data_IF_113741724788
#
_entry.id   IF_113741724788
#
_cell.length_a   1.000
_cell.length_b   1.000
_cell.length_c   1.000
_cell.angle_alpha   90.00
_cell.angle_beta   90.00
_cell.angle_gamma   90.00
#
_symmetry.space_group_name_H-M   'P 1'
#
loop_
_entity.id
_entity.type
_entity.pdbx_description
1 polymer ?
#
# COMPACT_ATOMS: atom_id res chain seq x y z
N UNK A 1 17.96 -14.59 40.28
CA UNK A 1 18.51 -14.81 41.50
C UNK A 1 17.35 -15.39 42.63
N UNK A 2 17.26 -15.84 43.36
CA UNK A 2 16.57 -15.74 44.73
C UNK A 2 17.34 -15.28 45.75
N UNK A 3 18.55 -14.27 45.38
CA UNK A 3 19.29 -13.43 46.85
C UNK A 3 18.39 -12.39 46.91
N UNK A 4 18.23 -11.96 48.19
CA UNK A 4 17.55 -10.92 48.82
C UNK A 4 18.93 -9.80 48.64
N UNK A 5 18.64 -8.39 48.67
CA UNK A 5 19.93 -7.47 48.82
C UNK A 5 20.78 -6.92 47.48
N UNK A 6 21.94 -6.79 48.47
CA UNK A 6 22.91 -6.50 46.75
C UNK A 6 22.92 -7.81 46.08
N UNK A 7 23.46 -8.84 46.85
CA UNK A 7 22.96 -10.01 45.76
C UNK A 7 22.42 -10.06 44.86
N UNK A 8 20.82 -9.67 44.81
CA UNK A 8 20.00 -9.30 44.25
C UNK A 8 20.16 -8.51 42.65
N UNK A 9 21.04 -7.65 43.06
CA UNK A 9 21.42 -6.90 41.77
C UNK A 9 22.46 -6.86 40.83
N UNK A 10 22.14 -7.62 40.31
CA UNK A 10 22.94 -8.09 38.61
C UNK A 10 23.52 -6.79 38.05
N UNK A 11 24.93 -6.93 37.64
CA UNK A 11 25.27 -6.01 36.55
C UNK A 11 25.55 -6.67 35.72
N UNK A 12 25.14 -5.91 34.12
CA UNK A 12 24.91 -6.86 32.91
C UNK A 12 26.62 -5.72 32.05
N UNK A 13 26.73 -6.93 30.94
CA UNK A 13 28.01 -6.66 30.22
C UNK A 13 28.22 -7.01 29.25
N UNK A 14 28.38 -6.27 28.28
CA UNK A 14 29.39 -7.50 26.63
C UNK A 14 30.77 -7.62 26.96
N UNK A 15 30.98 -9.01 26.94
CA UNK A 15 32.50 -9.34 26.98
C UNK A 15 33.63 -9.00 26.28
N UNK A 16 33.28 -9.17 25.28
CA UNK A 16 34.02 -9.42 24.07
C UNK A 16 33.82 -7.67 22.45
N UNK A 17 33.12 -6.85 23.27
CA UNK A 17 32.37 -5.80 22.34
C UNK A 17 33.47 -5.11 21.55
N UNK A 18 34.71 -5.04 21.15
CA UNK A 18 35.74 -4.63 20.34
C UNK A 18 35.02 -4.01 19.43
N UNK A 19 34.26 -3.73 18.49
CA UNK A 19 33.60 -3.14 17.44
C UNK A 19 32.71 -2.33 17.56
N UNK A 20 32.49 -2.37 18.73
CA UNK A 20 30.94 -1.03 19.18
C UNK A 20 29.71 -0.96 17.79
N UNK A 21 29.28 -2.42 17.57
CA UNK A 21 28.10 -2.45 16.66
C UNK A 21 27.00 -2.57 17.79
N UNK A 22 27.03 -2.90 19.53
CA UNK A 22 26.17 -2.96 20.20
C UNK A 22 26.68 -2.79 21.30
N UNK A 23 25.04 -2.09 22.53
CA UNK A 23 25.57 -1.89 23.65
C UNK A 23 24.83 -2.60 24.76
N UNK A 24 24.86 -2.35 26.14
CA UNK A 24 23.99 -3.07 26.92
C UNK A 24 23.88 -2.06 28.23
N UNK A 25 22.70 -1.90 28.48
CA UNK A 25 22.48 -0.98 29.73
C UNK A 25 22.95 -2.23 31.16
N UNK A 26 23.89 -1.62 32.04
CA UNK A 26 24.07 -2.08 32.48
C UNK A 26 23.65 -2.98 34.22
N UNK A 27 22.04 -2.27 33.95
CA UNK A 27 21.18 -1.90 35.23
C UNK A 27 20.12 -3.23 34.47
N UNK A 28 19.71 -2.88 33.79
CA UNK A 28 18.71 -3.43 32.81
C UNK A 28 18.55 -4.87 32.00
N UNK A 29 19.89 -5.19 31.32
CA UNK A 29 20.28 -5.67 30.33
C UNK A 29 20.17 -5.81 29.46
N UNK A 30 19.25 -4.55 28.66
CA UNK A 30 18.48 -4.42 27.23
C UNK A 30 19.93 -4.08 26.49
N UNK A 31 19.83 -4.93 25.77
CA UNK A 31 21.02 -4.52 24.51
C UNK A 31 20.34 -3.26 23.38
N UNK A 32 21.46 -2.60 23.17
CA UNK A 32 21.01 -1.65 22.14
C UNK A 32 22.01 -1.74 20.71
N UNK A 33 21.41 -1.12 19.45
CA UNK A 33 21.97 -0.66 18.60
C UNK A 33 22.63 0.21 19.06
N UNK A 34 24.28 -0.10 18.50
CA UNK A 34 25.25 1.55 18.23
C UNK A 34 25.46 2.03 17.11
N UNK A 35 25.95 0.86 15.97
CA UNK A 35 26.28 1.14 14.97
C UNK A 35 26.31 -0.21 14.02
N UNK A 36 25.38 -0.39 13.14
CA UNK A 36 25.68 -1.61 12.13
C UNK A 36 25.23 -1.23 10.46
N UNK A 37 25.15 -0.02 10.31
CA UNK A 37 25.09 0.38 8.95
C UNK A 37 26.36 0.34 7.76
N UNK A 38 26.04 -0.58 6.87
CA UNK A 38 26.88 -1.41 6.06
C UNK A 38 27.38 -2.65 6.63
N UNK A 39 26.53 -3.59 7.36
CA UNK A 39 26.88 -4.32 8.28
C UNK A 39 25.74 -5.62 7.86
N UNK A 40 25.97 -6.66 7.26
CA UNK A 40 25.04 -7.46 7.58
C UNK A 40 25.60 -9.26 8.01
N UNK A 41 24.70 -10.24 8.30
CA UNK A 41 25.14 -11.39 9.00
C UNK A 41 24.59 -11.35 10.44
N UNK A 42 25.13 -12.62 11.16
CA UNK A 42 24.56 -12.83 12.69
C UNK A 42 26.34 -12.43 13.57
N UNK A 43 25.99 -11.64 14.51
CA UNK A 43 26.73 -11.29 15.80
C UNK A 43 26.48 -12.21 16.71
N UNK A 44 27.69 -12.74 17.34
CA UNK A 44 27.44 -13.60 18.27
C UNK A 44 27.99 -12.55 19.89
N UNK A 45 27.13 -11.70 20.63
CA UNK A 45 27.49 -11.22 21.83
C UNK A 45 27.60 -12.12 22.65
N UNK A 46 28.65 -12.11 23.69
CA UNK A 46 28.88 -12.62 24.71
C UNK A 46 28.27 -11.97 26.04
N UNK A 47 27.10 -12.24 26.24
CA UNK A 47 26.53 -11.21 26.98
C UNK A 47 27.07 -12.12 28.94
N UNK A 48 27.86 -10.99 30.05
CA UNK A 48 27.80 -11.52 31.48
C UNK A 48 26.77 -11.09 32.05
N UNK A 49 26.52 -11.11 32.93
CA UNK A 49 25.72 -10.89 34.32
C UNK A 49 26.49 -11.08 35.85
N UNK A 50 26.64 -10.41 36.62
CA UNK A 50 27.70 -10.11 37.58
C UNK A 50 26.50 -9.89 38.88
N UNK A 51 27.08 -10.55 40.14
CA UNK A 51 26.41 -9.97 41.32
C UNK A 51 27.02 -8.63 42.00
N UNK A 52 26.53 -8.40 42.69
CA UNK A 52 27.53 -7.32 43.55
C UNK A 52 27.97 -7.39 45.13
N UNK A 53 28.27 -9.38 44.63
CA UNK A 53 29.10 -9.77 45.99
C UNK A 53 30.10 -9.49 46.73
N UNK A 54 30.69 -9.65 47.97
CA UNK A 54 32.31 -8.86 48.01
C UNK A 54 32.96 -10.43 47.25
N UNK A 55 33.16 -11.42 47.05
CA UNK A 55 33.39 -12.22 45.83
C UNK A 55 32.41 -12.40 44.76
N UNK A 56 32.22 -11.49 43.50
CA UNK A 56 31.14 -11.58 42.64
C UNK A 56 31.27 -12.92 41.74
N UNK A 57 30.00 -13.38 42.23
CA UNK A 57 29.74 -14.49 41.28
C UNK A 57 29.43 -14.10 39.30
N UNK A 58 29.66 -14.38 38.53
CA UNK A 58 29.32 -13.93 37.18
C UNK A 58 28.43 -15.37 36.39
N UNK A 59 27.82 -15.32 36.06
CA UNK A 59 27.19 -15.81 34.74
C UNK A 59 27.45 -15.02 33.25
N UNK A 60 27.70 -16.57 32.47
CA UNK A 60 27.69 -16.14 30.89
C UNK A 60 26.69 -16.85 29.78
N UNK A 61 26.39 -16.02 28.89
CA UNK A 61 25.07 -16.83 27.88
C UNK A 61 25.24 -16.27 26.29
N UNK A 62 24.94 -16.54 25.60
CA UNK A 62 25.21 -15.80 23.63
C UNK A 62 23.95 -15.46 23.44
N UNK A 63 24.05 -14.20 22.89
CA UNK A 63 22.76 -13.32 22.14
C UNK A 63 23.13 -13.47 20.66
N UNK A 64 22.47 -13.95 19.85
CA UNK A 64 22.72 -13.92 18.49
C UNK A 64 21.86 -12.30 18.16
N UNK A 65 22.81 -11.69 17.18
CA UNK A 65 21.62 -10.95 16.38
C UNK A 65 22.06 -11.18 15.44
N UNK A 66 20.98 -11.32 14.24
CA UNK A 66 21.04 -11.53 12.69
C UNK A 66 20.95 -9.57 12.55
N UNK A 67 21.93 -9.20 11.97
CA UNK A 67 21.29 -7.97 10.76
C UNK A 67 21.03 -8.16 9.46
N UNK A 68 19.93 -7.78 8.89
CA UNK A 68 20.00 -8.24 7.43
C UNK A 68 20.41 -6.81 6.43
N UNK A 69 20.62 -6.55 5.23
CA UNK A 69 20.62 -5.61 4.39
C UNK A 69 19.70 -5.56 3.85
N UNK A 70 18.54 -6.34 3.83
CA UNK A 70 17.50 -6.11 3.52
C UNK A 70 16.27 -4.58 4.16
N UNK A 71 15.77 -4.36 2.83
CA UNK A 71 15.35 -3.14 2.97
C UNK A 71 13.68 -3.47 3.54
N UNK A 72 13.63 -4.99 4.81
CA UNK A 72 12.84 -5.59 4.36
C UNK A 72 10.99 -5.28 3.90
N UNK A 73 10.98 -5.00 2.54
CA UNK A 73 9.60 -5.06 1.44
C UNK A 73 8.90 -6.40 2.48
N UNK A 74 9.42 -7.51 3.02
CA UNK A 74 8.38 -8.52 3.56
C UNK A 74 8.16 -8.51 5.02
N UNK A 75 8.32 -7.22 5.80
CA UNK A 75 7.29 -7.24 6.97
C UNK A 75 5.70 -6.91 6.74
N UNK A 76 5.12 -8.02 7.47
CA UNK A 76 3.70 -8.28 7.50
C UNK A 76 3.36 -7.53 9.04
N UNK A 77 2.50 -6.68 8.52
CA UNK A 77 2.01 -5.99 9.76
C UNK A 77 0.76 -7.01 10.33
N UNK A 78 0.38 -7.88 11.40
CA UNK A 78 -0.65 -8.17 12.13
C UNK A 78 -1.32 -7.26 12.78
N UNK A 79 -2.52 -7.39 12.51
CA UNK A 79 -3.11 -6.83 13.95
C UNK A 79 -4.42 -7.40 14.63
N UNK A 80 -4.29 -6.96 15.81
CA UNK A 80 -4.87 -8.08 16.71
C UNK A 80 -5.72 -7.01 17.46
N UNK A 81 -7.07 -7.20 17.81
CA UNK A 81 -7.76 -6.58 18.56
C UNK A 81 -7.79 -6.71 20.27
N UNK A 82 -6.58 -6.13 20.68
CA UNK A 82 -6.18 -6.69 22.12
C UNK A 82 -5.33 -5.30 22.52
N UNK A 83 -5.56 -5.31 23.81
CA UNK A 83 -4.61 -4.08 24.37
C UNK A 83 -3.13 -4.07 24.11
N UNK A 84 -2.64 -2.73 23.91
CA UNK A 84 -0.99 -3.11 23.57
C UNK A 84 -0.07 -3.99 24.77
N UNK A 85 -0.63 -3.31 25.69
CA UNK A 85 0.22 -3.86 27.43
C UNK A 85 -0.60 -5.43 27.62
N UNK A 86 -1.49 -5.84 26.53
CA UNK A 86 -1.74 -7.35 27.09
C UNK A 86 -1.23 -8.54 26.24
N UNK A 87 -0.85 -7.45 24.86
CA UNK A 87 -0.05 -7.81 23.53
C UNK A 87 1.22 -7.99 23.61
N UNK A 88 2.21 -7.02 24.63
CA UNK A 88 3.47 -6.95 25.22
C UNK A 88 3.47 -7.74 26.40
N UNK A 89 3.27 -8.05 27.56
CA UNK A 89 3.19 -9.21 28.12
C UNK A 89 3.00 -10.30 28.09
N UNK A 90 2.78 -10.63 26.62
CA UNK A 90 2.09 -12.24 26.23
C UNK A 90 2.61 -12.36 24.92
N UNK A 91 3.31 -11.50 24.47
CA UNK A 91 4.53 -11.80 23.10
C UNK A 91 5.74 -12.11 22.64
N UNK A 92 5.77 -13.32 23.67
CA UNK A 92 6.73 -14.26 23.48
C UNK A 92 5.50 -15.70 23.18
N UNK A 93 4.45 -15.88 23.78
CA UNK A 93 3.35 -17.00 23.61
C UNK A 93 2.61 -16.37 22.45
N UNK A 94 2.48 -15.13 21.82
CA UNK A 94 2.17 -15.01 20.26
C UNK A 94 2.90 -15.39 19.42
N UNK A 95 3.99 -15.17 19.07
CA UNK A 95 5.51 -15.90 18.39
C UNK A 95 5.21 -16.93 18.80
N UNK A 96 5.08 -17.82 19.72
CA UNK A 96 5.03 -19.38 19.67
C UNK A 96 3.80 -20.05 18.86
N UNK A 97 2.94 -19.27 18.77
CA UNK A 97 1.47 -19.76 18.52
C UNK A 97 1.74 -19.22 16.91
N UNK A 98 2.43 -17.97 16.60
CA UNK A 98 2.66 -17.87 15.37
C UNK A 98 3.82 -18.90 14.39
N UNK A 99 4.67 -19.29 15.35
CA UNK A 99 5.92 -20.25 14.81
C UNK A 99 5.36 -21.39 14.30
N UNK A 100 4.11 -21.87 15.62
CA UNK A 100 3.72 -22.82 15.26
C UNK A 100 2.50 -23.07 14.13
N UNK A 101 1.74 -22.50 14.31
CA UNK A 101 1.11 -22.13 13.14
C UNK A 101 1.51 -21.80 11.50
N UNK A 102 2.41 -21.21 11.73
CA UNK A 102 3.22 -20.68 10.45
C UNK A 102 4.76 -21.53 9.97
N UNK A 103 4.48 -22.52 11.12
CA UNK A 103 5.70 -23.57 10.85
C UNK A 103 7.21 -22.87 10.32
N UNK A 104 7.27 -21.72 10.60
CA UNK A 104 8.66 -20.58 10.24
C UNK A 104 8.93 -19.62 11.52
N UNK A 105 10.19 -19.75 11.48
CA UNK A 105 10.92 -18.17 13.01
C UNK A 105 10.11 -17.23 12.61
N UNK A 106 9.92 -16.73 13.24
CA UNK A 106 8.71 -15.12 13.57
C UNK A 106 9.51 -14.48 14.35
N UNK A 107 10.04 -13.11 13.61
CA UNK A 107 10.36 -12.33 14.69
C UNK A 107 9.39 -10.99 14.68
N UNK A 108 9.03 -10.63 15.80
CA UNK A 108 8.81 -9.29 16.15
C UNK A 108 9.50 -8.42 15.82
N UNK A 109 8.97 -7.53 15.13
CA UNK A 109 10.17 -6.52 14.67
C UNK A 109 9.47 -4.79 15.68
N UNK A 110 8.30 -4.85 15.67
CA UNK A 110 7.63 -3.76 16.51
C UNK A 110 6.32 -4.19 17.11
N UNK A 111 5.55 -3.18 18.17
CA UNK A 111 4.46 -3.44 18.81
C UNK A 111 4.28 -1.98 18.94
N UNK A 112 2.76 -1.43 17.94
CA UNK A 112 2.04 0.19 18.39
C UNK A 112 1.48 0.10 17.85
N UNK A 113 0.52 1.15 18.32
CA UNK A 113 -0.43 1.85 18.32
C UNK A 113 -0.81 2.44 17.13
N UNK A 114 -1.81 2.45 16.54
CA UNK A 114 -2.20 3.10 15.28
C UNK A 114 -2.42 4.90 15.23
N UNK A 115 -1.51 5.62 15.23
CA UNK A 115 -1.73 7.11 15.72
C UNK A 115 -2.53 7.89 14.72
N UNK A 116 -2.30 7.29 13.66
CA UNK A 116 -3.19 8.26 12.33
C UNK A 116 -4.81 8.15 12.42
N UNK A 117 -5.31 7.46 13.79
CA UNK A 117 -6.97 7.32 13.89
C UNK A 117 -7.49 8.54 14.59
N UNK A 118 -6.42 10.27 14.45
CA UNK A 118 -7.00 10.94 15.32
C UNK A 118 -8.47 12.11 14.92
N UNK A 119 -9.32 11.04 14.09
CA UNK A 119 -11.00 12.11 14.02
C UNK A 119 -11.92 11.54 13.73
N UNK A 120 -11.88 9.67 14.20
CA UNK A 120 -13.09 8.79 14.26
C UNK A 120 -13.12 8.27 15.46
N UNK A 121 -14.26 8.71 16.14
CA UNK A 121 -14.28 7.92 17.27
C UNK A 121 -14.47 6.37 17.21
N UNK A 122 -13.46 5.58 17.55
CA UNK A 122 -12.83 4.17 17.55
C UNK A 122 -12.67 3.89 18.69
N UNK A 123 -13.07 3.69 19.93
CA UNK A 123 -12.78 3.24 21.32
C UNK A 123 -12.66 1.71 20.72
N UNK A 124 -11.58 1.39 20.52
CA UNK A 124 -11.61 -0.01 20.45
C UNK A 124 -9.97 -0.67 20.80
N UNK A 125 -9.84 -1.64 21.62
CA UNK A 125 -8.47 -2.21 21.93
C UNK A 125 -7.65 -2.87 20.89
N UNK A 126 -6.88 -2.31 20.28
CA UNK A 126 -6.35 -2.78 18.89
C UNK A 126 -4.58 -2.44 18.92
N UNK A 127 -3.73 -3.70 18.30
CA UNK A 127 -2.53 -3.10 18.54
C UNK A 127 -2.37 -3.95 16.90
N UNK A 128 -0.93 -3.41 16.23
CA UNK A 128 -0.49 -3.43 15.38
C UNK A 128 0.95 -3.95 15.91
N UNK A 129 1.34 -5.33 15.07
CA UNK A 129 2.45 -6.34 15.35
C UNK A 129 3.00 -6.32 14.14
N UNK A 130 4.51 -5.66 13.60
CA UNK A 130 5.62 -6.07 12.39
C UNK A 130 6.23 -7.16 12.70
N UNK A 131 5.98 -7.98 11.80
CA UNK A 131 6.82 -9.25 12.29
C UNK A 131 7.26 -9.65 10.75
N UNK A 132 8.61 -10.18 10.65
CA UNK A 132 9.23 -11.24 9.78
C UNK A 132 9.19 -12.42 9.75
N UNK A 133 9.34 -13.31 9.04
CA UNK A 133 9.49 -15.17 9.29
C UNK A 133 10.65 -15.44 8.31
N UNK A 134 11.34 -16.07 9.12
CA UNK A 134 12.52 -17.18 8.25
C UNK A 134 12.03 -18.63 8.50
N UNK A 135 12.91 -19.38 7.11
CA UNK A 135 12.29 -20.86 7.02
C UNK A 135 13.25 -21.19 7.82
N UNK A 136 13.45 -22.68 7.63
CA UNK A 136 14.54 -23.58 8.51
C UNK A 136 16.10 -23.64 7.85
N UNK A 137 15.90 -22.70 6.67
CA UNK A 137 17.02 -22.33 6.18
C UNK A 137 17.96 -21.33 6.41
N UNK A 138 17.16 -20.67 7.40
CA UNK A 138 17.19 -18.92 7.46
C UNK A 138 17.08 -18.38 6.85
N UNK A 139 16.75 -18.33 5.83
CA UNK A 139 16.51 -17.42 4.55
C UNK A 139 14.69 -16.50 4.78
N UNK A 140 14.62 -15.06 5.14
CA UNK A 140 13.64 -14.53 4.83
C UNK A 140 12.71 -15.03 3.42
N UNK A 141 11.48 -15.62 4.53
CA UNK A 141 10.32 -15.48 3.76
C UNK A 141 9.43 -14.78 3.42
N UNK A 142 9.28 -14.63 1.85
CA UNK A 142 8.24 -13.33 1.17
C UNK A 142 6.80 -12.88 1.83
N UNK A 143 6.86 -11.68 2.20
CA UNK A 143 5.30 -11.25 2.76
C UNK A 143 4.42 -11.60 2.42
N UNK A 144 4.39 -12.26 1.37
CA UNK A 144 2.75 -12.34 0.47
C UNK A 144 2.48 -13.67 0.83
N UNK A 145 3.17 -14.34 0.86
CA UNK A 145 3.81 -15.59 1.36
C UNK A 145 3.41 -16.11 3.15
N UNK A 146 3.78 -15.40 3.64
CA UNK A 146 3.47 -14.70 5.23
C UNK A 146 1.89 -14.17 5.46
N UNK A 147 1.19 -13.70 4.70
CA UNK A 147 0.22 -13.24 4.69
C UNK A 147 -0.91 -14.27 4.02
N UNK A 148 -0.30 -15.50 2.91
CA UNK A 148 -1.77 -16.22 2.86
C UNK A 148 -1.49 -16.96 4.23
N UNK A 149 0.02 -17.32 4.59
CA UNK A 149 -0.33 -18.97 5.89
C UNK A 149 -0.74 -18.11 6.96
N UNK A 150 -0.69 -16.60 6.99
CA UNK A 150 -1.65 -15.75 8.27
C UNK A 150 -3.42 -15.98 7.92
N UNK A 151 -3.39 -15.94 6.59
CA UNK A 151 -5.65 -16.14 6.44
C UNK A 151 -5.25 -17.70 6.25
N UNK A 152 -4.86 -18.46 5.51
CA UNK A 152 -5.63 -20.01 5.31
C UNK A 152 -4.95 -20.83 7.10
N UNK A 153 -4.65 -20.01 7.62
CA UNK A 153 -4.41 -20.38 9.25
C UNK A 153 -5.09 -19.75 10.33
N UNK A 154 -5.85 -18.76 9.85
CA UNK A 154 -6.63 -17.41 10.92
C UNK A 154 -7.45 -18.14 11.95
N UNK A 155 -8.19 -19.33 11.91
CA UNK A 155 -9.19 -19.10 12.69
C UNK A 155 -8.24 -20.02 13.52
N UNK A 156 -7.73 -21.14 13.25
CA UNK A 156 -6.38 -21.44 14.14
C UNK A 156 -5.25 -20.61 15.21
N UNK A 157 -4.92 -19.87 15.07
CA UNK A 157 -4.26 -18.21 15.34
C UNK A 157 -5.13 -17.94 16.01
N UNK A 158 -6.28 -17.20 15.84
CA UNK A 158 -7.20 -16.89 16.57
C UNK A 158 -7.92 -17.79 17.66
N UNK A 159 -7.79 -18.91 17.42
CA UNK A 159 -8.54 -19.96 18.62
C UNK A 159 -7.26 -20.26 19.40
N UNK A 160 -6.16 -19.94 19.19
CA UNK A 160 -5.10 -20.30 20.04
C UNK A 160 -4.90 -19.23 21.18
N UNK A 161 -4.46 -18.03 20.27
CA UNK A 161 -4.33 -16.67 20.78
C UNK A 161 -5.45 -16.08 21.97
N UNK A 162 -6.83 -16.54 21.79
CA UNK A 162 -7.76 -16.45 22.31
C UNK A 162 -8.05 -17.13 23.96
N UNK A 163 -7.16 -18.59 23.88
CA UNK A 163 -6.94 -19.18 25.05
C UNK A 163 -5.25 -18.14 26.05
N UNK A 164 -4.88 -17.79 25.14
CA UNK A 164 -3.30 -16.96 25.69
C UNK A 164 -4.30 -15.21 26.63
N UNK A 165 -5.08 -14.34 25.67
CA UNK A 165 -6.11 -13.77 26.03
C UNK A 165 -7.02 -13.62 26.95
N UNK A 166 -7.16 -14.86 27.11
CA UNK A 166 -8.91 -15.06 27.68
C UNK A 166 -9.67 -14.34 27.55
N UNK A 167 -10.12 -13.51 25.91
CA UNK A 167 -10.90 -13.22 25.38
C UNK A 167 -11.07 -13.21 23.82
N UNK A 168 -12.13 -13.22 22.89
CA UNK A 168 -12.42 -12.97 21.94
C UNK A 168 -11.21 -12.55 20.84
N UNK A 169 -10.01 -13.11 19.87
CA UNK A 169 -9.23 -12.62 19.32
C UNK A 169 -9.78 -12.65 17.69
N UNK A 170 -9.58 -11.48 17.34
CA UNK A 170 -9.61 -11.69 15.44
C UNK A 170 -8.14 -11.50 15.22
N UNK A 171 -7.84 -11.63 14.57
CA UNK A 171 -6.09 -11.63 13.99
C UNK A 171 -6.14 -11.17 12.35
N UNK A 172 -6.18 -9.86 11.69
CA UNK A 172 -6.31 -9.05 10.94
C UNK A 172 -4.70 -9.42 9.74
N UNK A 173 -4.59 -9.02 8.78
CA UNK A 173 -2.86 -8.82 7.64
C UNK A 173 -3.57 -7.63 7.32
N UNK A 174 -2.89 -6.58 7.92
CA UNK A 174 -2.82 -5.29 7.38
C UNK A 174 -2.72 -5.32 5.78
N UNK A 175 -3.19 -4.70 4.36
CA UNK A 175 -2.73 -4.92 3.00
C UNK A 175 -2.30 -3.16 3.67
N UNK A 176 -1.21 -3.07 3.48
CA UNK A 176 -0.46 -2.09 3.22
C UNK A 176 -0.55 -1.93 1.31
N UNK A 177 -1.36 -0.69 0.79
CA UNK A 177 -1.74 -0.78 -0.34
C UNK A 177 -0.49 -0.35 -1.45
N UNK A 178 -0.33 -1.97 -2.08
CA UNK A 178 0.64 -2.40 -3.39
C UNK A 178 0.27 -1.40 -4.25
N UNK A 179 1.73 -0.76 -4.18
CA UNK A 179 1.99 0.75 -5.12
C UNK A 179 0.52 1.43 -5.57
N UNK A 180 -0.50 1.84 -4.33
CA UNK A 180 -1.74 2.78 -4.83
C UNK A 180 -1.12 3.83 -5.54
N UNK A 181 -0.85 4.07 -6.42
CA UNK A 181 -0.63 4.83 -7.42
C UNK A 181 -1.53 5.70 -7.19
N UNK A 182 -1.63 7.19 -6.10
CA UNK A 182 -2.66 7.72 -6.06
C UNK A 182 -3.32 8.11 -6.59
N UNK A 183 -4.78 8.51 -5.92
CA UNK A 183 -5.95 9.28 -6.62
C UNK A 183 -5.31 10.21 -7.97
N UNK A 184 -4.26 11.19 -7.93
CA UNK A 184 -4.29 11.74 -8.67
C UNK A 184 -2.72 11.69 -9.99
N UNK A 185 -1.99 9.98 -9.34
CA UNK A 185 -1.17 9.30 -10.79
C UNK A 185 -2.45 8.62 -11.23
N UNK A 186 -3.67 8.22 -10.76
CA UNK A 186 -4.61 6.99 -11.60
C UNK A 186 -5.53 8.38 -12.59
N UNK A 187 -5.68 8.98 -11.72
CA UNK A 187 -6.54 10.44 -12.46
C UNK A 187 -5.57 11.14 -13.57
N UNK A 188 -4.13 11.12 -13.71
CA UNK A 188 -3.20 11.54 -14.76
C UNK A 188 -3.36 10.62 -16.11
N UNK A 189 -3.32 9.58 -15.67
CA UNK A 189 -2.95 8.25 -16.45
C UNK A 189 -4.35 8.38 -17.34
N UNK A 190 -5.61 8.27 -16.72
CA UNK A 190 -7.14 8.16 -17.06
C UNK A 190 -7.13 9.81 -18.12
N UNK A 191 -7.22 10.87 -17.87
CA UNK A 191 -7.38 11.67 -18.51
C UNK A 191 -6.05 11.68 -19.22
N UNK A 192 -4.84 11.45 -19.07
CA UNK A 192 -3.69 10.90 -21.09
C UNK A 192 -4.83 10.29 -21.89
N UNK A 193 -5.14 9.35 -21.30
CA UNK A 193 -5.87 8.03 -22.03
C UNK A 193 -6.81 8.84 -23.03
N UNK A 194 -8.06 9.85 -22.05
CA UNK A 194 -9.03 10.25 -22.70
C UNK A 194 -8.88 11.53 -23.54
N UNK A 195 -7.55 12.19 -23.16
CA UNK A 195 -6.72 13.03 -24.18
C UNK A 195 -6.61 12.33 -26.02
N UNK A 196 -5.39 11.27 -25.86
CA UNK A 196 -5.44 10.74 -26.51
C UNK A 196 -6.71 10.15 -27.76
N UNK A 197 -7.57 9.22 -26.85
CA UNK A 197 -8.71 8.65 -27.48
C UNK A 197 -9.51 10.09 -27.86
N UNK A 198 -9.93 11.19 -27.76
CA UNK A 198 -10.37 12.71 -28.18
C UNK A 198 -9.55 12.92 -29.75
N UNK A 199 -7.98 13.22 -29.12
CA UNK A 199 -7.76 13.65 -30.69
C UNK A 199 -7.59 12.62 -31.68
N UNK A 200 -7.18 11.28 -31.08
CA UNK A 200 -7.19 10.50 -32.31
C UNK A 200 -8.89 10.47 -32.95
N UNK A 201 -9.87 10.49 -32.75
CA UNK A 201 -11.53 10.69 -32.90
C UNK A 201 -11.28 11.79 -33.56
N UNK A 202 -11.13 12.88 -33.19
CA UNK A 202 -10.90 14.40 -33.67
C UNK A 202 -9.86 14.69 -35.22
N UNK A 203 -8.73 13.95 -34.92
CA UNK A 203 -7.84 13.83 -36.33
C UNK A 203 -8.40 12.94 -37.50
N UNK A 204 -9.61 11.93 -36.96
CA UNK A 204 -10.08 11.15 -37.72
C UNK A 204 -11.26 11.63 -38.63
N UNK A 205 -11.91 12.61 -37.73
CA UNK A 205 -12.97 13.47 -38.40
C UNK A 205 -12.86 14.35 -39.66
N UNK A 206 -11.65 15.14 -38.75
CA UNK A 206 -10.73 15.91 -39.82
C UNK A 206 -10.26 15.21 -41.17
N UNK A 207 -9.86 14.13 -41.10
CA UNK A 207 -9.48 13.71 -42.28
C UNK A 207 -10.90 13.11 -43.04
N UNK A 208 -11.73 12.58 -42.68
CA UNK A 208 -13.18 12.22 -43.16
C UNK A 208 -13.54 13.37 -43.97
N UNK A 209 -13.82 14.56 -43.27
CA UNK A 209 -13.82 16.04 -43.77
C UNK A 209 -13.38 16.39 -44.96
N UNK A 210 -12.19 16.49 -44.79
CA UNK A 210 -11.20 16.76 -45.63
C UNK A 210 -11.48 15.51 -46.81
N UNK A 211 -11.71 14.22 -46.91
CA UNK A 211 -12.02 13.49 -47.82
C UNK A 211 -13.35 14.02 -48.59
N UNK A 212 -13.94 14.25 -47.73
CA UNK A 212 -15.14 14.71 -47.66
C UNK A 212 -15.76 15.91 -48.88
N UNK A 213 -14.73 16.88 -48.82
CA UNK A 213 -14.66 17.91 -49.34
C UNK A 213 -13.74 18.01 -50.96
N UNK A 214 -12.56 16.80 -50.75
CA UNK A 214 -12.14 16.81 -52.01
C UNK A 214 -13.13 15.80 -53.19
N UNK A 215 -13.85 14.95 -52.37
CA UNK A 215 -14.64 14.37 -53.63
C UNK A 215 -15.72 15.06 -54.28
N UNK A 216 -16.73 16.11 -53.20
CA UNK A 216 -16.91 16.88 -53.51
C UNK A 216 -16.53 18.23 -54.78
N UNK A 217 -15.19 18.77 -54.46
CA UNK A 217 -14.51 19.33 -55.95
C UNK A 217 -14.28 18.25 -56.84
N UNK A 218 -13.85 17.20 -57.33
CA UNK A 218 -13.63 16.64 -58.47
C UNK A 218 -15.39 16.58 -58.55
N UNK A 219 -16.44 15.73 -57.84
CA UNK A 219 -17.59 16.05 -58.60
C UNK A 219 -18.34 17.13 -59.34
N UNK A 220 -17.87 18.72 -58.36
CA UNK A 220 -18.05 19.92 -59.56
C UNK A 220 -17.52 20.61 -60.61
N UNK A 221 -16.64 19.39 -61.21
CA UNK A 221 -15.90 19.93 -62.46
C UNK A 221 -16.25 19.22 -63.68
N UNK A 222 -17.62 17.86 -63.46
CA UNK A 222 -18.30 17.51 -64.29
C UNK A 222 -19.50 17.68 -64.88
N UNK A 223 -19.71 19.63 -65.34
CA UNK A 223 -20.89 19.78 -66.27
C UNK A 223 -20.28 20.79 -67.36
N UNK A 224 -20.57 20.40 -68.79
CA UNK A 224 -20.06 21.11 -70.02
C UNK A 224 -21.05 21.97 -70.12
N UNK A 225 -20.75 23.00 -70.82
CA UNK A 225 -21.56 24.25 -71.55
C UNK A 225 -21.82 23.86 -72.83
N UNK A 226 -23.31 24.23 -73.08
CA UNK A 226 -23.94 23.68 -74.00
C UNK A 226 -25.10 24.70 -74.59
N UNK A 227 -24.72 26.13 -75.34
CA UNK A 227 -25.30 27.44 -75.86
C UNK A 227 -26.48 26.79 -76.55
N UNK A 228 -27.76 28.04 -76.44
CA UNK A 228 -28.67 28.65 -77.63
C UNK A 228 -29.63 27.63 -78.14
N UNK A 229 -30.99 28.26 -78.25
CA UNK A 229 -31.47 27.51 -79.27
C UNK A 229 -32.78 28.36 -79.28
N UNK A 230 -33.37 29.09 -80.00
CA UNK A 230 -34.46 30.26 -79.92
C UNK A 230 -35.65 29.47 -80.31
N UNK A 231 -36.80 29.65 -80.30
CA UNK A 231 -37.82 29.72 -81.44
C UNK A 231 -39.50 29.48 -79.83
N UNK A 232 -40.25 30.79 -80.42
CA UNK A 232 -41.66 30.56 -80.39
C UNK A 232 -42.50 31.58 -81.23
N UNK A 233 -43.63 31.80 -81.67
CA UNK A 233 -45.15 31.34 -81.04
C UNK A 233 -45.96 30.97 -81.08
N UNK A 234 -47.42 31.10 -80.49
CA UNK A 234 -48.55 31.29 -81.28
C UNK A 234 -49.34 30.24 -80.76
N UNK A 235 -50.86 30.08 -80.46
CA UNK A 235 -51.67 31.16 -79.66
C UNK A 235 -52.84 31.38 -79.02
N UNK A 236 -53.29 31.73 -78.28
CA UNK A 236 -54.70 32.30 -77.94
C UNK A 236 -55.51 31.34 -77.02
N UNK A 237 -56.10 31.89 -75.78
CA UNK A 237 -57.09 31.08 -74.66
C UNK A 237 -58.17 31.76 -73.96
N UNK A 238 -58.35 33.10 -74.21
CA UNK A 238 -59.18 33.92 -73.06
C UNK A 238 -59.17 33.75 -71.55
N UNK A 239 -58.70 34.87 -70.80
CA UNK A 239 -59.84 36.26 -70.28
C UNK A 239 -60.60 35.03 -68.78
N UNK A 240 -59.99 35.60 -67.95
CA UNK A 240 -61.09 36.37 -66.43
C UNK A 240 -60.11 36.03 -64.71
N UNK A 241 -60.42 36.68 -64.33
CA UNK A 241 -61.28 38.33 -63.99
C UNK A 241 -60.26 39.34 -62.92
N UNK A 242 -60.09 40.85 -62.96
CA UNK A 242 -59.86 41.42 -62.56
C UNK A 242 -60.94 41.94 -60.87
N UNK A 243 -60.05 41.98 -59.80
CA UNK A 243 -60.71 43.40 -58.62
C UNK A 243 -58.80 43.62 -57.79
N UNK A 244 -58.58 44.85 -57.68
CA UNK A 244 -57.43 44.92 -56.76
C UNK A 244 -58.29 45.72 -55.69
N UNK A 245 -57.42 45.73 -54.91
CA UNK A 245 -57.05 46.92 -53.51
C UNK A 245 -56.96 46.32 -52.02
N UNK A 246 -55.80 45.93 -51.28
CA UNK A 246 -54.95 47.63 -51.19
C UNK A 246 -55.06 47.51 -49.58
N UNK A 247 -53.65 48.09 -49.14
CA UNK A 247 -53.73 48.64 -47.59
C UNK A 247 -53.60 47.37 -46.47
N UNK A 248 -53.03 47.31 -45.24
CA UNK A 248 -51.77 48.63 -45.02
C UNK A 248 -50.45 47.88 -44.36
N UNK A 249 -49.95 49.43 -44.17
CA UNK A 249 -48.41 49.53 -43.57
C UNK A 249 -48.51 48.94 -41.61
N UNK A 250 -47.24 49.48 -41.69
CA UNK A 250 -47.02 49.30 -39.57
C UNK A 250 -47.64 48.37 -38.94
N UNK A 251 -47.06 48.67 -38.11
CA UNK A 251 -46.04 48.72 -36.63
C UNK A 251 -45.76 48.23 -35.30
N UNK A 252 -44.55 47.47 -34.85
CA UNK A 252 -43.74 48.14 -34.58
C UNK A 252 -42.58 47.51 -33.70
N UNK A 253 -41.41 47.36 -33.13
CA UNK A 253 -40.86 47.15 -32.22
C UNK A 253 -41.17 45.55 -31.35
#
# INVERSE_FOLDING_TARGET
>A
DPDSGDNGLLQYSLVDNQANEFDINENTGQIFTVSVAGKAGTFYLEVQAADQGTTSLTARTTVNVTVDSSSSNNIVVLVLNQKIGAVEKNILQVKRVLEDKLTWNVYVVDVYLNEQQGQARSSTDVTYTKIIAFDDANQEVPAEDVKRKLTEQKSNIETELAKIFSTSVTAAVEETPADSTGPDQTAAIVLGVLLACTLVAFLAYVLVTIRKKSKRSTLAQQQPERTEGIDNPCAAGKNGSVRSLENLEHMDN
#
